data_IF_828954121167
#
_entry.id   IF_828954121167
#
_cell.length_a   1.000
_cell.length_b   1.000
_cell.length_c   1.000
_cell.angle_alpha   90.00
_cell.angle_beta   90.00
_cell.angle_gamma   90.00
#
_symmetry.space_group_name_H-M   'P 1'
#
loop_
_entity.id
_entity.type
_entity.pdbx_description
1 polymer ?
#
# COMPACT_ATOMS: atom_id res chain seq x y z
N UNK A 1 -2.87 19.19 -12.39
CA UNK A 1 -4.34 18.15 -12.12
C UNK A 1 -4.07 17.57 -10.98
N UNK A 2 -5.03 17.45 -10.02
CA UNK A 2 -4.76 16.92 -8.57
C UNK A 2 -4.81 14.97 -9.26
N UNK A 3 -4.57 14.58 -8.40
CA UNK A 3 -4.35 12.86 -8.20
C UNK A 3 -5.92 12.37 -8.19
N UNK A 4 -6.68 11.70 -8.79
CA UNK A 4 -8.00 11.28 -8.49
C UNK A 4 -8.08 9.91 -8.16
N UNK A 5 -8.68 9.38 -6.87
CA UNK A 5 -8.59 7.92 -6.81
C UNK A 5 -8.68 6.57 -8.10
N UNK A 6 -9.28 7.53 -9.21
CA UNK A 6 -9.02 6.56 -10.51
C UNK A 6 -7.29 6.54 -11.04
N UNK A 7 -6.72 7.65 -10.66
CA UNK A 7 -5.13 7.61 -11.27
C UNK A 7 -4.59 6.41 -10.01
N UNK A 8 -4.94 6.89 -8.94
CA UNK A 8 -4.11 5.63 -7.95
C UNK A 8 -4.53 4.00 -8.19
N UNK A 9 -5.64 3.89 -9.03
CA UNK A 9 -6.64 2.39 -9.42
C UNK A 9 -5.39 1.96 -10.23
N UNK A 10 -5.21 2.75 -11.42
CA UNK A 10 -4.79 2.63 -13.06
C UNK A 10 -3.24 2.47 -12.50
N UNK A 11 -2.75 3.34 -11.39
CA UNK A 11 -0.81 2.94 -11.34
C UNK A 11 -1.07 1.78 -10.13
N UNK A 12 -2.15 1.34 -9.63
CA UNK A 12 -1.94 0.33 -8.94
C UNK A 12 -2.18 -0.98 -9.67
N UNK A 13 -2.66 -1.22 -10.48
CA UNK A 13 -3.48 -2.30 -11.60
C UNK A 13 -2.16 -2.26 -12.75
N UNK A 14 -1.38 -1.48 -13.34
CA UNK A 14 -0.37 -1.22 -14.22
C UNK A 14 0.74 -2.34 -13.42
N UNK A 15 1.24 -1.81 -12.25
CA UNK A 15 2.52 -2.26 -11.17
C UNK A 15 2.12 -3.75 -11.11
N UNK A 16 0.50 -3.96 -10.45
CA UNK A 16 0.05 -5.51 -10.22
C UNK A 16 0.28 -6.19 -11.11
N UNK A 17 0.67 -6.05 -12.86
CA UNK A 17 0.91 -6.87 -13.60
C UNK A 17 2.26 -7.17 -13.89
N UNK A 18 3.10 -6.35 -12.90
CA UNK A 18 4.31 -6.72 -12.86
C UNK A 18 4.89 -7.47 -11.62
N UNK A 19 3.72 -7.82 -10.64
CA UNK A 19 4.55 -8.83 -9.84
C UNK A 19 4.70 -9.98 -9.89
N UNK A 20 5.74 -10.53 -8.85
CA UNK A 20 6.05 -11.97 -8.88
C UNK A 20 5.50 -12.71 -7.86
N UNK A 21 5.32 -13.31 -8.38
CA UNK A 21 3.98 -13.97 -7.72
C UNK A 21 4.00 -15.83 -7.76
N UNK A 22 4.97 -16.11 -7.89
CA UNK A 22 4.96 -17.61 -8.51
C UNK A 22 4.43 -19.02 -7.80
N UNK A 23 4.43 -18.67 -6.51
CA UNK A 23 4.37 -19.23 -5.35
C UNK A 23 2.71 -19.51 -4.71
N UNK A 24 2.25 -18.02 -4.21
CA UNK A 24 0.76 -17.94 -4.06
C UNK A 24 0.02 -17.51 -4.93
N UNK A 25 0.28 -17.34 -6.25
CA UNK A 25 -0.42 -16.96 -7.56
C UNK A 25 -1.13 -15.56 -7.04
N UNK A 26 -0.86 -15.29 -6.16
CA UNK A 26 -1.51 -14.10 -5.55
C UNK A 26 -1.09 -12.53 -5.54
N UNK A 27 -1.17 -12.00 -6.97
CA UNK A 27 -0.54 -10.72 -7.26
C UNK A 27 -1.55 -9.27 -6.27
N UNK A 28 -0.85 -8.33 -5.91
CA UNK A 28 -1.09 -7.33 -5.48
C UNK A 28 -0.59 -5.86 -6.04
N UNK A 29 -1.00 -5.09 -6.38
CA UNK A 29 -0.46 -3.67 -6.84
C UNK A 29 -0.58 -2.54 -5.31
N UNK A 30 -0.19 -1.95 -5.32
CA UNK A 30 -0.30 -0.54 -4.51
C UNK A 30 0.35 0.86 -4.88
N UNK A 31 -0.21 1.75 -4.56
CA UNK A 31 -0.26 3.29 -5.29
C UNK A 31 -0.08 4.07 -4.02
N UNK A 32 0.62 5.00 -4.22
CA UNK A 32 0.74 6.41 -3.20
C UNK A 32 0.79 7.51 -3.41
N UNK A 33 0.02 7.84 -2.92
CA UNK A 33 -0.04 9.49 -3.39
C UNK A 33 0.75 10.22 -2.41
N UNK A 34 2.43 10.83 -2.46
CA UNK A 34 2.94 11.31 -2.07
C UNK A 34 3.00 12.68 -0.98
N UNK A 35 3.58 13.00 -0.31
CA UNK A 35 3.62 14.60 0.09
C UNK A 35 3.71 15.39 -0.92
N UNK A 36 4.83 14.91 -1.90
CA UNK A 36 5.23 15.39 -2.98
C UNK A 36 4.39 16.04 -4.15
N UNK A 37 2.99 15.05 -4.09
CA UNK A 37 1.96 15.06 -4.89
C UNK A 37 2.50 14.10 -6.02
N UNK A 38 3.58 13.25 -5.94
CA UNK A 38 3.88 12.34 -6.80
C UNK A 38 3.37 11.25 -6.91
N UNK A 39 3.05 9.74 -7.53
CA UNK A 39 2.63 8.50 -7.28
C UNK A 39 3.78 7.53 -7.52
N UNK A 40 3.91 7.05 -6.54
CA UNK A 40 5.13 5.83 -6.22
C UNK A 40 4.44 4.61 -6.29
N UNK A 41 4.39 3.56 -6.96
CA UNK A 41 4.32 2.17 -6.69
C UNK A 41 4.87 1.16 -7.01
N UNK A 42 4.07 0.10 -5.99
CA UNK A 42 5.04 -0.99 -6.22
C UNK A 42 4.02 -2.10 -5.80
N UNK A 43 4.89 -3.39 -6.36
CA UNK A 43 3.91 -4.97 -6.50
C UNK A 43 4.78 -5.88 -5.88
N UNK A 44 4.02 -7.03 -4.78
CA UNK A 44 4.47 -8.07 -4.23
C UNK A 44 5.65 -9.10 -5.23
N UNK A 45 6.65 -9.28 -4.36
CA UNK A 45 7.80 -10.11 -4.59
C UNK A 45 8.24 -11.31 -3.73
N UNK A 46 7.55 -12.56 -4.30
CA UNK A 46 8.13 -13.79 -3.51
C UNK A 46 8.99 -14.35 -3.27
N UNK A 47 9.65 -15.14 -2.26
CA UNK A 47 11.13 -15.54 -2.17
C UNK A 47 10.69 -17.04 -2.11
N UNK A 48 11.43 -18.19 -2.80
CA UNK A 48 11.29 -19.53 -1.81
C UNK A 48 11.60 -19.75 -0.52
N UNK A 49 12.34 -18.78 -0.12
CA UNK A 49 12.47 -18.65 1.45
C UNK A 49 11.36 -17.24 2.12
N UNK A 50 10.19 -18.19 2.24
CA UNK A 50 9.11 -17.12 2.41
C UNK A 50 9.41 -15.55 2.87
N UNK A 51 9.90 -15.83 4.34
CA UNK A 51 10.24 -14.80 4.78
C UNK A 51 10.97 -13.69 4.33
N UNK A 52 11.60 -13.13 2.94
CA UNK A 52 12.20 -12.96 2.39
C UNK A 52 11.42 -12.06 1.40
N UNK A 53 10.21 -12.38 1.41
CA UNK A 53 9.10 -11.99 0.35
C UNK A 53 8.65 -10.50 0.79
N UNK A 54 8.78 -9.99 -0.33
CA UNK A 54 8.01 -7.97 0.11
C UNK A 54 6.43 -8.10 -0.37
N UNK A 55 5.49 -7.19 0.47
CA UNK A 55 4.77 -7.24 0.17
C UNK A 55 4.48 -5.68 -0.59
N UNK A 56 3.20 -5.85 -1.33
CA UNK A 56 2.99 -4.22 -2.77
C UNK A 56 3.29 -2.71 -2.09
N UNK A 57 3.29 -3.16 -0.94
CA UNK A 57 2.68 -1.50 0.06
C UNK A 57 4.22 -1.27 0.52
N UNK A 58 4.85 -2.51 0.89
CA UNK A 58 6.32 -2.41 1.19
C UNK A 58 6.88 -1.49 0.38
N UNK A 59 6.72 -2.16 -1.16
CA UNK A 59 7.43 -1.99 -1.93
C UNK A 59 7.43 -0.62 -2.78
N UNK A 60 6.24 -0.03 -2.77
CA UNK A 60 5.90 1.38 -2.62
C UNK A 60 6.42 2.11 -1.99
N UNK A 61 6.54 2.20 -0.63
CA UNK A 61 6.79 2.87 0.69
C UNK A 61 8.78 3.21 0.27
N UNK A 62 9.23 1.71 -0.54
CA UNK A 62 10.63 2.07 -1.01
C UNK A 62 11.02 2.85 -1.80
N UNK A 63 10.04 2.79 -3.20
CA UNK A 63 10.22 3.50 -3.79
C UNK A 63 9.62 4.90 -3.34
N UNK A 64 8.68 5.39 -3.03
CA UNK A 64 8.02 6.55 -2.29
C UNK A 64 9.93 7.59 -1.49
N UNK A 65 10.00 6.30 -0.70
CA UNK A 65 11.32 6.94 0.04
C UNK A 65 12.75 7.43 -1.00
N UNK A 66 12.57 6.11 -1.78
CA UNK A 66 13.90 5.86 -2.62
C UNK A 66 13.79 7.78 -3.63
N UNK A 67 12.41 7.82 -3.95
CA UNK A 67 11.92 9.19 -4.90
C UNK A 67 12.02 10.49 -3.95
N UNK A 68 12.60 10.84 -2.53
CA UNK A 68 12.57 11.66 -2.07
C UNK A 68 11.68 12.19 -0.57
N UNK A 69 10.15 11.20 -1.10
CA UNK A 69 8.89 11.64 0.03
C UNK A 69 9.20 11.04 1.18
N UNK A 70 8.52 11.59 2.10
CA UNK A 70 8.45 10.95 3.10
C UNK A 70 7.03 10.95 4.07
N UNK A 71 5.92 11.56 3.12
CA UNK A 71 4.54 10.94 4.05
C UNK A 71 4.01 10.32 3.03
N UNK A 72 2.82 9.77 3.53
CA UNK A 72 1.57 8.93 2.24
C UNK A 72 0.30 9.51 2.40
N UNK A 73 0.05 10.96 1.94
CA UNK A 73 -1.02 11.13 1.47
C UNK A 73 -2.82 10.40 1.68
N UNK A 74 -2.52 9.38 0.46
CA UNK A 74 -3.65 8.24 0.38
C UNK A 74 -2.59 7.33 0.13
N UNK A 75 -3.27 5.76 -0.02
CA UNK A 75 -2.66 4.66 -0.40
C UNK A 75 -4.03 3.49 -1.10
N UNK A 76 -3.23 3.40 -2.57
CA UNK A 76 -4.46 2.25 -3.14
C UNK A 76 -4.03 1.04 -2.96
N UNK A 77 -4.69 -0.27 -2.67
CA UNK A 77 -4.15 -1.40 -2.69
C UNK A 77 -5.11 -2.20 -3.68
N UNK A 78 -4.77 -3.06 -4.79
CA UNK A 78 -5.14 -3.37 -6.01
C UNK A 78 -5.06 -4.78 -5.65
N UNK A 79 -5.81 -6.12 -5.40
CA UNK A 79 -5.79 -7.52 -5.82
C UNK A 79 -7.02 -8.28 -6.71
N UNK A 80 -6.99 -9.49 -7.23
CA UNK A 80 -7.67 -10.92 -7.63
C UNK A 80 -8.75 -10.42 -6.47
N UNK A 81 -10.10 -10.81 -7.48
CA UNK A 81 -11.30 -11.57 -6.60
C UNK A 81 -12.19 -10.41 -6.26
N UNK A 82 -13.27 -10.45 -5.55
CA UNK A 82 -14.78 -9.56 -5.23
C UNK A 82 -13.80 -9.09 -3.75
N UNK A 83 -13.57 -9.54 -2.61
CA UNK A 83 -13.35 -9.08 -1.38
C UNK A 83 -12.14 -8.02 -1.44
N UNK A 84 -12.46 -6.67 -0.44
CA UNK A 84 -11.32 -6.03 -0.55
C UNK A 84 -9.47 -7.02 -0.25
N UNK A 85 -8.92 -6.34 -0.99
CA UNK A 85 -7.48 -6.76 -0.32
C UNK A 85 -6.80 -5.87 0.55
N UNK A 86 -7.24 -5.82 1.69
CA UNK A 86 -6.40 -4.89 2.85
C UNK A 86 -4.89 -5.59 3.27
N UNK A 87 -4.48 -4.39 3.28
CA UNK A 87 -3.26 -4.54 3.93
C UNK A 87 -2.82 -5.80 4.82
N UNK A 88 -1.87 -6.50 4.97
CA UNK A 88 -2.04 -7.58 6.07
C UNK A 88 -1.67 -6.68 7.35
N UNK A 89 -1.37 -7.32 8.69
CA UNK A 89 -0.55 -6.32 9.81
C UNK A 89 0.62 -6.00 9.72
N UNK A 90 1.58 -6.40 9.20
CA UNK A 90 3.17 -5.85 9.19
C UNK A 90 2.72 -4.44 7.89
N UNK A 91 2.38 -4.46 6.90
CA UNK A 91 1.45 -3.37 5.82
C UNK A 91 1.32 -1.85 6.72
N UNK A 92 0.15 -2.60 7.27
CA UNK A 92 -0.33 -1.66 8.46
C UNK A 92 0.48 -1.35 9.12
N UNK A 93 1.37 -1.75 9.81
CA UNK A 93 2.48 -1.08 10.84
C UNK A 93 3.45 -0.17 9.95
N UNK A 94 3.73 -0.43 8.69
CA UNK A 94 5.08 0.47 7.67
C UNK A 94 4.12 1.20 7.01
N UNK A 95 2.76 1.45 6.82
CA UNK A 95 2.27 2.69 6.37
C UNK A 95 2.15 3.34 8.02
N UNK A 96 1.98 3.09 8.99
CA UNK A 96 1.55 3.84 10.22
C UNK A 96 3.12 4.63 10.16
N UNK A 97 4.41 4.58 10.21
CA UNK A 97 5.49 5.07 10.27
C UNK A 97 5.38 6.19 9.18
N UNK A 98 4.51 6.43 7.95
CA UNK A 98 4.58 7.45 7.02
C UNK A 98 3.04 8.01 7.15
N UNK A 99 2.40 7.85 7.45
CA UNK A 99 0.92 8.49 7.53
C UNK A 99 0.71 8.65 8.68
N UNK A 100 -0.74 9.56 8.24
CA UNK A 100 -1.18 10.46 9.91
C UNK A 100 -2.58 9.74 9.95
N UNK A 101 -3.10 9.95 11.25
CA UNK A 101 -4.74 8.55 11.91
C UNK A 101 -5.66 9.04 10.57
N UNK A 102 -5.83 9.78 9.96
CA UNK A 102 -6.88 9.99 8.72
C UNK A 102 -6.42 9.67 7.69
N UNK A 103 -5.39 9.02 7.56
CA UNK A 103 -4.78 8.56 6.06
C UNK A 103 -6.24 8.12 5.90
N UNK A 104 -6.48 8.01 3.81
CA UNK A 104 -7.22 6.84 3.50
C UNK A 104 -6.55 5.65 2.62
N UNK A 105 -7.23 4.92 3.19
CA UNK A 105 -6.37 3.62 3.05
C UNK A 105 -7.71 2.91 1.90
N UNK A 106 -7.05 2.64 0.71
CA UNK A 106 -8.17 2.17 0.07
C UNK A 106 -7.84 0.72 -0.83
N UNK A 107 -8.59 -0.06 -0.28
CA UNK A 107 -8.55 -1.79 -0.50
C UNK A 107 -9.63 -2.41 -1.49
N UNK A 108 -8.95 -3.08 -2.67
CA UNK A 108 -9.82 -3.46 -4.03
C UNK A 108 -9.34 -4.43 -4.07
N UNK A 109 -10.66 -5.67 -4.31
CA UNK A 109 -10.29 -6.90 -5.12
C UNK A 109 -11.19 -6.49 -6.31
N UNK A 110 -10.31 -6.26 -6.94
CA UNK A 110 -10.53 -5.92 -8.60
C UNK A 110 -12.28 -6.29 -9.27
N UNK A 111 -12.78 -7.08 -9.15
CA UNK A 111 -13.51 -7.93 -9.66
C UNK A 111 -14.91 -7.45 -8.53
N UNK A 112 -14.99 -6.65 -7.11
CA UNK A 112 -15.85 -6.16 -6.25
C UNK A 112 -15.22 -4.55 -6.12
N UNK A 113 -16.40 -4.50 -5.27
CA UNK A 113 -16.40 -2.51 -4.92
C UNK A 113 -14.80 -2.42 -4.07
N UNK A 114 -14.29 -1.35 -4.02
CA UNK A 114 -13.11 -0.55 -3.20
C UNK A 114 -13.70 -0.12 -2.00
N UNK A 115 -12.80 -0.73 -1.01
CA UNK A 115 -13.74 -0.69 0.35
C UNK A 115 -12.73 0.73 1.09
N UNK A 116 -12.92 2.06 1.60
CA UNK A 116 -12.51 3.57 1.94
C UNK A 116 -12.13 2.93 3.51
N UNK A 117 -10.83 3.01 4.17
CA UNK A 117 -10.33 2.73 5.48
C UNK A 117 -9.46 4.27 5.76
N UNK A 118 -9.70 4.40 6.83
CA UNK A 118 -8.52 4.98 7.14
C UNK A 118 -7.45 4.17 8.29
N UNK A 119 -6.33 5.30 8.26
CA UNK A 119 -5.24 4.11 9.05
C UNK A 119 -5.48 3.86 10.60
N UNK A 120 -5.85 4.75 11.28
CA UNK A 120 -6.65 4.13 12.96
C UNK A 120 -7.24 3.11 12.50
N UNK A 121 -8.58 3.35 11.75
CA UNK A 121 -9.25 2.24 11.78
C UNK A 121 -8.67 0.72 11.70
N UNK A 122 -7.40 0.94 10.54
CA UNK A 122 -6.95 -0.49 10.17
C UNK A 122 -6.58 -1.09 11.38
N UNK A 123 -5.77 0.26 12.28
CA UNK A 123 -4.82 -0.14 13.25
C UNK A 123 -4.65 0.66 14.57
N UNK A 124 -5.65 0.29 14.92
CA UNK A 124 -6.59 1.30 16.38
C UNK A 124 -5.24 0.81 17.65
N UNK A 125 -5.00 1.73 17.92
CA UNK A 125 -3.91 1.39 19.32
C UNK A 125 -2.49 1.32 18.99
N UNK A 126 -2.09 1.90 17.90
CA UNK A 126 -0.70 1.08 17.63
C UNK A 126 0.66 1.67 17.89
N UNK A 127 1.28 1.19 18.22
CA UNK A 127 3.28 1.37 18.28
C UNK A 127 3.59 2.81 17.26
N UNK A 128 4.17 3.86 17.69
CA UNK A 128 4.19 4.35 16.33
C UNK A 128 5.62 5.52 16.81
N UNK A 129 6.30 6.49 16.32
CA UNK A 129 7.74 7.41 16.72
C UNK A 129 7.52 7.58 17.96
N UNK A 130 6.30 8.23 18.33
CA UNK A 130 6.01 8.94 19.73
C UNK A 130 6.22 7.90 21.30
N UNK A 131 6.86 6.90 20.92
CA UNK A 131 6.77 5.93 21.85
C UNK A 131 8.52 6.24 22.18
N UNK A 132 9.35 6.21 20.86
CA UNK A 132 10.44 6.25 21.22
C UNK A 132 11.04 7.98 21.28
N UNK A 133 9.85 9.15 21.49
CA UNK A 133 10.55 10.75 21.72
C UNK A 133 10.49 10.64 20.58
N UNK A 134 10.12 10.87 19.93
CA UNK A 134 9.94 11.12 18.33
C UNK A 134 9.33 11.92 17.77
#
# INVERSE_FOLDING_TARGET
>A
MPVTDADLFAAAEAIRAKAYAPYSKFSVGAAILADDGKVYAGCNIENAAYPQGNCAEASAIAAMIAGGARRIRRIYVTGPGSAPVTPCGGCRQRIREFADPDTVVISHGVEGEPLHSTLAGLLPHSFGPEFLGK
#
